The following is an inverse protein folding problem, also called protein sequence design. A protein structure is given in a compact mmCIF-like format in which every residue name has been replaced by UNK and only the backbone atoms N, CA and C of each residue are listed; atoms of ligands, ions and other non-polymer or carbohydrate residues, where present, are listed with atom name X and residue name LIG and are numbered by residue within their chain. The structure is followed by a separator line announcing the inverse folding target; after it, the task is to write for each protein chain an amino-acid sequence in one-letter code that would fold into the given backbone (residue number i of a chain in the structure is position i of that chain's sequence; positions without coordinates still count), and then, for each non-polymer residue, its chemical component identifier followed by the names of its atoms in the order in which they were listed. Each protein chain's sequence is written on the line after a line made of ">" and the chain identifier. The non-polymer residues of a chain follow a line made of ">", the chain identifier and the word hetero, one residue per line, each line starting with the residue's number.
data_IF_568019643487
#
_entry.id   IF_568019643487
#
_cell.length_a   1.000
_cell.length_b   1.000
_cell.length_c   1.000
_cell.angle_alpha   90.00
_cell.angle_beta   90.00
_cell.angle_gamma   90.00
#
_symmetry.space_group_name_H-M   'P 1'
#
loop_
_entity.id
_entity.type
_entity.pdbx_description
1 polymer ?
#
# COMPACT_ATOMS: atom_id res chain seq x y z
N UNK A 1 3.01 23.94 -11.31
CA UNK A 1 3.70 23.24 -12.24
C UNK A 1 3.24 23.06 -13.21
N UNK A 2 4.30 23.73 -14.55
CA UNK A 2 4.20 23.81 -16.03
C UNK A 2 3.86 22.56 -16.34
N UNK A 3 2.80 22.30 -17.29
CA UNK A 3 2.41 21.11 -18.11
C UNK A 3 3.67 20.09 -18.69
N UNK A 4 4.90 20.65 -19.13
CA UNK A 4 6.02 20.47 -19.56
C UNK A 4 6.92 19.85 -18.89
N UNK A 5 7.05 20.44 -18.05
CA UNK A 5 7.73 20.04 -16.61
C UNK A 5 7.13 18.61 -16.07
N UNK A 6 6.02 18.23 -16.07
CA UNK A 6 5.35 17.15 -15.76
C UNK A 6 5.44 16.19 -16.38
N UNK A 7 5.45 16.25 -17.78
CA UNK A 7 5.80 15.53 -19.03
C UNK A 7 7.34 14.99 -18.60
N UNK A 8 7.98 15.94 -18.26
CA UNK A 8 9.68 15.68 -18.47
C UNK A 8 9.81 14.31 -16.67
N UNK A 9 9.34 15.19 -16.31
CA UNK A 9 9.51 13.98 -14.51
C UNK A 9 8.66 12.71 -14.88
N UNK A 10 7.61 12.58 -15.92
CA UNK A 10 7.25 11.14 -16.21
C UNK A 10 7.83 10.89 -16.66
N UNK A 11 8.27 10.89 -17.97
CA UNK A 11 9.26 10.36 -18.80
C UNK A 11 10.44 10.01 -18.12
N UNK A 12 11.21 10.77 -17.23
CA UNK A 12 12.17 10.23 -16.49
C UNK A 12 12.08 8.85 -15.75
N UNK A 13 10.93 9.00 -14.93
CA UNK A 13 10.22 8.17 -14.27
C UNK A 13 10.33 6.49 -15.17
N UNK A 14 9.15 7.02 -16.01
CA UNK A 14 9.31 5.48 -17.35
C UNK A 14 10.97 5.15 -18.39
N UNK A 15 11.74 5.69 -17.67
CA UNK A 15 13.18 5.55 -18.72
C UNK A 15 14.00 4.59 -17.71
N UNK A 16 13.56 4.42 -16.26
CA UNK A 16 14.22 3.78 -15.44
C UNK A 16 13.36 1.91 -15.91
N UNK A 17 14.60 1.49 -16.66
CA UNK A 17 14.54 0.06 -17.35
C UNK A 17 14.35 -0.64 -16.60
N UNK A 18 14.69 -0.58 -15.17
CA UNK A 18 14.84 -1.60 -13.88
C UNK A 18 13.42 -2.37 -13.32
N UNK A 19 12.62 -0.64 -13.76
CA UNK A 19 10.92 -1.09 -13.11
C UNK A 19 9.97 -0.97 -14.58
N UNK A 20 10.13 -0.62 -15.52
CA UNK A 20 9.28 -0.08 -16.39
C UNK A 20 10.05 -1.03 -17.97
N UNK A 21 9.28 -1.61 -18.75
CA UNK A 21 9.82 -1.57 -20.67
C UNK A 21 8.42 -0.76 -21.09
N UNK A 22 9.16 -1.20 -22.48
CA UNK A 22 8.04 -0.30 -23.65
C UNK A 22 7.47 -1.67 -24.24
N UNK A 23 6.22 -0.98 -24.79
CA UNK A 23 5.38 -1.84 -25.01
C UNK A 23 4.63 -1.85 -26.53
N UNK A 24 4.00 -2.65 -26.89
CA UNK A 24 2.73 -2.27 -27.61
C UNK A 24 1.68 -2.82 -27.56
N UNK A 25 0.47 -2.24 -28.53
CA UNK A 25 -0.80 -2.58 -28.57
C UNK A 25 -0.92 -3.88 -28.85
N UNK A 26 -0.09 -4.35 -29.50
CA UNK A 26 -0.29 -5.68 -29.94
C UNK A 26 -0.05 -6.53 -28.70
N UNK A 27 1.01 -6.77 -28.02
CA UNK A 27 1.09 -7.43 -26.49
C UNK A 27 0.39 -7.08 -25.37
N UNK A 28 -0.10 -5.52 -24.93
CA UNK A 28 -1.77 -5.31 -24.37
C UNK A 28 -3.19 -5.83 -25.19
N UNK A 29 -3.33 -5.89 -26.08
CA UNK A 29 -4.28 -7.22 -26.47
C UNK A 29 -4.35 -8.79 -26.47
N UNK A 30 -2.91 -9.11 -26.16
CA UNK A 30 -2.47 -10.48 -26.81
C UNK A 30 -2.26 -10.93 -24.37
N UNK A 31 -2.45 -10.24 -23.70
CA UNK A 31 -2.11 -9.87 -22.31
C UNK A 31 -4.22 -10.13 -22.07
N UNK A 32 -4.60 -9.14 -22.34
CA UNK A 32 -6.25 -9.18 -22.29
C UNK A 32 -6.91 -10.54 -22.66
N UNK A 33 -6.56 -11.23 -23.98
CA UNK A 33 -7.04 -12.35 -24.03
C UNK A 33 -7.28 -13.31 -23.64
N UNK A 34 -5.35 -13.24 -23.56
CA UNK A 34 -4.75 -14.69 -22.07
C UNK A 34 -5.22 -14.56 -21.12
N UNK A 35 -5.83 -13.12 -20.05
CA UNK A 35 -6.35 -13.36 -18.92
C UNK A 35 -7.62 -13.78 -18.91
N UNK A 36 -8.62 -13.38 -19.78
CA UNK A 36 -9.99 -13.33 -20.43
C UNK A 36 -10.04 -15.27 -20.86
N UNK A 37 -9.10 -15.60 -21.67
CA UNK A 37 -9.38 -16.83 -21.46
C UNK A 37 -9.35 -17.85 -20.15
N UNK A 38 -8.01 -18.04 -19.15
CA UNK A 38 -7.70 -18.08 -18.11
C UNK A 38 -8.74 -18.26 -17.35
N UNK A 39 -9.20 -17.02 -17.11
CA UNK A 39 -10.41 -16.32 -16.56
C UNK A 39 -11.68 -17.75 -16.98
N UNK A 40 -12.20 -17.95 -18.00
CA UNK A 40 -13.06 -18.41 -18.42
C UNK A 40 -13.16 -19.78 -18.26
N UNK A 41 -11.20 -20.44 -18.57
CA UNK A 41 -11.10 -21.56 -18.27
C UNK A 41 -11.41 -22.19 -16.91
N UNK A 42 -10.73 -21.54 -15.60
CA UNK A 42 -10.65 -21.74 -14.50
C UNK A 42 -12.06 -21.46 -14.03
N UNK A 43 -12.85 -20.46 -14.19
CA UNK A 43 -14.07 -20.19 -13.53
C UNK A 43 -15.32 -21.87 -13.98
N UNK A 44 -14.86 -22.10 -15.16
CA UNK A 44 -15.99 -23.17 -16.07
C UNK A 44 -15.19 -24.49 -15.09
N UNK A 45 -14.09 -24.49 -15.08
CA UNK A 45 -13.60 -25.81 -14.23
C UNK A 45 -13.78 -25.73 -12.90
N UNK A 46 -14.10 -24.76 -12.02
CA UNK A 46 -14.09 -24.24 -10.91
C UNK A 46 -16.28 -24.58 -10.22
N UNK A 47 -16.95 -24.64 -11.21
CA UNK A 47 -18.52 -24.58 -11.38
C UNK A 47 -18.62 -23.29 -11.47
N UNK A 48 -17.82 -22.47 -11.92
CA UNK A 48 -18.83 -20.80 -11.39
C UNK A 48 -19.70 -21.09 -12.33
N UNK A 49 -20.85 -20.11 -11.97
CA UNK A 49 -21.88 -19.46 -12.85
C UNK A 49 -21.07 -18.85 -14.15
N UNK A 50 -22.00 -19.29 -15.37
CA UNK A 50 -21.83 -18.78 -16.86
C UNK A 50 -21.96 -17.64 -16.70
N UNK A 51 -23.05 -16.99 -16.06
CA UNK A 51 -23.38 -15.38 -16.32
C UNK A 51 -22.52 -14.50 -15.29
N UNK A 52 -21.83 -15.40 -14.36
CA UNK A 52 -20.79 -14.75 -13.74
C UNK A 52 -19.34 -14.60 -14.34
N UNK A 53 -19.39 -15.73 -14.82
CA UNK A 53 -17.76 -15.40 -15.49
C UNK A 53 -18.26 -14.63 -16.80
N UNK A 54 -19.44 -14.47 -17.25
CA UNK A 54 -19.15 -13.13 -18.60
C UNK A 54 -19.52 -11.91 -17.77
N UNK A 55 -19.95 -11.69 -16.58
CA UNK A 55 -20.39 -10.39 -15.93
C UNK A 55 -18.74 -9.77 -15.93
N UNK A 56 -17.69 -10.95 -15.68
CA UNK A 56 -16.44 -10.15 -15.41
C UNK A 56 -15.04 -10.40 -16.35
N UNK A 57 -15.90 -10.58 -17.42
CA UNK A 57 -15.02 -10.45 -18.60
C UNK A 57 -15.16 -9.35 -19.01
N UNK A 58 -14.24 -8.60 -19.94
CA UNK A 58 -14.45 -7.10 -20.40
C UNK A 58 -13.84 -7.70 -22.06
N UNK A 59 -15.17 -7.51 -22.76
CA UNK A 59 -14.87 -7.21 -24.15
C UNK A 59 -14.45 -5.82 -24.98
N UNK A 60 -15.00 -4.70 -24.15
CA UNK A 60 -14.69 -3.42 -24.66
C UNK A 60 -13.41 -3.30 -23.97
N UNK A 61 -11.84 -3.31 -24.24
CA UNK A 61 -10.80 -2.43 -23.52
C UNK A 61 -10.64 -1.43 -22.94
N UNK A 62 -10.33 -0.45 -22.28
CA UNK A 62 -9.58 0.53 -21.98
C UNK A 62 -8.37 0.16 -21.42
N UNK A 63 -7.52 0.39 -22.41
CA UNK A 63 -6.03 0.18 -22.26
C UNK A 63 -5.37 1.44 -20.18
N UNK A 64 -5.58 0.91 -19.37
CA UNK A 64 -4.93 1.52 -18.21
C UNK A 64 -4.07 2.69 -18.56
N UNK A 65 -4.13 3.82 -18.00
CA UNK A 65 -3.76 5.02 -18.16
C UNK A 65 -2.97 5.59 -16.77
N UNK A 66 -1.32 5.71 -17.39
CA UNK A 66 -0.58 6.42 -16.08
C UNK A 66 -0.69 7.61 -16.24
N UNK A 67 -0.51 8.29 -14.82
CA UNK A 67 -0.71 9.45 -14.36
C UNK A 67 0.60 9.46 -13.31
N UNK A 68 1.34 10.41 -12.90
CA UNK A 68 2.02 11.19 -11.59
C UNK A 68 1.81 12.06 -11.22
N UNK A 69 1.74 11.87 -9.38
CA UNK A 69 1.25 12.61 -8.73
C UNK A 69 2.71 12.77 -7.93
N UNK A 70 3.20 14.37 -8.05
CA UNK A 70 4.42 14.61 -7.39
C UNK A 70 4.10 14.84 -5.99
N UNK A 71 5.36 14.24 -5.23
CA UNK A 71 5.23 14.13 -3.25
C UNK A 71 5.51 15.69 -3.08
N UNK A 72 4.92 16.60 -3.10
CA UNK A 72 4.95 18.15 -3.03
C UNK A 72 5.51 18.82 -1.72
N UNK A 73 5.45 17.79 -0.42
CA UNK A 73 5.68 17.14 0.51
C UNK A 73 7.13 17.06 0.66
N UNK A 74 7.96 16.43 -0.28
CA UNK A 74 8.90 15.93 -0.25
C UNK A 74 10.05 16.86 -1.14
N UNK A 75 9.59 18.10 -1.51
CA UNK A 75 9.98 18.97 -2.07
C UNK A 75 10.72 20.39 -1.30
N UNK A 76 12.10 20.63 -1.05
CA UNK A 76 12.89 21.71 -0.24
C UNK A 76 12.27 22.57 -0.76
N UNK A 77 11.73 23.81 0.09
CA UNK A 77 11.36 24.74 -0.06
C UNK A 77 11.84 25.99 -1.00
N UNK A 78 13.07 25.62 -1.00
CA UNK A 78 14.44 26.59 -1.51
C UNK A 78 14.44 26.24 -2.92
N UNK A 79 14.14 25.29 -3.88
CA UNK A 79 15.10 24.19 -4.51
C UNK A 79 13.77 24.34 -5.94
N UNK A 80 12.36 24.64 -5.82
CA UNK A 80 11.51 24.46 -6.84
C UNK A 80 12.03 25.24 -8.12
N UNK A 81 12.69 26.19 -8.05
CA UNK A 81 13.01 26.62 -9.72
C UNK A 81 14.54 26.17 -10.39
N UNK A 82 15.12 24.95 -9.99
CA UNK A 82 16.86 24.32 -10.39
C UNK A 82 16.58 23.07 -10.11
N UNK A 83 15.48 22.18 -9.57
CA UNK A 83 16.04 20.93 -9.34
C UNK A 83 15.16 20.33 -10.77
N UNK A 84 15.90 19.31 -11.24
CA UNK A 84 16.02 18.21 -12.05
C UNK A 84 14.73 17.53 -12.43
N UNK A 85 14.31 17.20 -13.19
CA UNK A 85 13.47 16.10 -13.37
C UNK A 85 13.02 15.14 -12.57
N UNK A 86 13.88 13.85 -13.08
CA UNK A 86 14.67 13.15 -12.13
C UNK A 86 14.79 12.99 -10.40
N UNK A 87 14.67 14.36 -10.18
CA UNK A 87 15.01 14.31 -8.31
C UNK A 87 13.35 14.53 -8.00
N UNK A 88 12.59 14.66 -8.83
CA UNK A 88 11.26 15.12 -8.09
C UNK A 88 10.48 13.50 -7.80
N UNK A 89 10.04 12.93 -6.38
CA UNK A 89 9.53 11.83 -6.25
C UNK A 89 8.07 11.94 -6.26
N UNK A 90 7.55 11.45 -7.54
CA UNK A 90 6.10 10.91 -7.75
C UNK A 90 5.20 9.66 -7.00
N UNK A 91 4.52 9.44 -6.84
CA UNK A 91 3.51 8.44 -7.10
C UNK A 91 2.80 7.68 -8.24
N UNK A 92 4.01 6.86 -9.00
CA UNK A 92 3.17 6.43 -10.16
C UNK A 92 1.97 5.75 -10.25
N UNK A 93 0.80 6.20 -10.52
CA UNK A 93 -0.49 5.82 -10.67
C UNK A 93 -1.02 5.44 -11.70
N UNK A 94 -1.81 4.18 -12.01
CA UNK A 94 -2.07 3.42 -13.47
C UNK A 94 -3.92 3.26 -12.90
N UNK A 95 -4.45 4.24 -13.81
CA UNK A 95 -5.75 4.17 -13.72
C UNK A 95 -6.16 2.59 -14.50
N UNK A 96 -6.45 1.94 -13.38
CA UNK A 96 -7.12 0.67 -13.99
C UNK A 96 -8.38 0.14 -13.44
N UNK A 97 -9.21 1.29 -13.69
CA UNK A 97 -10.61 1.48 -14.09
C UNK A 97 -11.30 1.01 -15.29
N UNK A 98 -12.08 -0.23 -15.99
CA UNK A 98 -12.06 -0.69 -17.13
C UNK A 98 -11.30 -1.32 -17.51
N UNK A 99 -10.38 -1.25 -16.90
CA UNK A 99 -9.16 -2.31 -17.47
C UNK A 99 -9.45 -3.39 -17.90
N UNK A 100 -8.34 -4.52 -18.47
CA UNK A 100 -8.82 -5.98 -18.68
C UNK A 100 -8.94 -6.30 -17.00
N UNK A 101 -7.90 -5.99 -16.14
CA UNK A 101 -8.14 -6.91 -14.95
C UNK A 101 -8.59 -6.54 -13.51
N UNK A 102 -10.00 -5.11 -14.42
CA UNK A 102 -10.47 -4.87 -12.95
C UNK A 102 -11.41 -5.85 -12.14
N UNK A 103 -12.29 -6.39 -13.40
CA UNK A 103 -13.72 -6.82 -12.78
C UNK A 103 -13.03 -8.39 -11.98
N UNK A 104 -12.22 -9.30 -12.95
CA UNK A 104 -11.16 -10.35 -12.40
C UNK A 104 -11.11 -9.91 -10.78
N UNK A 105 -9.88 -8.78 -11.09
CA UNK A 105 -9.35 -8.76 -9.66
C UNK A 105 -10.44 -7.90 -8.38
N UNK A 106 -11.22 -7.34 -8.70
CA UNK A 106 -12.21 -7.39 -7.75
C UNK A 106 -12.78 -8.31 -6.97
N UNK A 107 -13.15 -9.49 -7.91
CA UNK A 107 -13.80 -10.22 -7.32
C UNK A 107 -12.18 -11.44 -6.87
N UNK A 108 -11.12 -11.98 -7.20
CA UNK A 108 -10.30 -12.13 -6.31
C UNK A 108 -10.25 -11.57 -5.09
N UNK A 109 -10.11 -9.95 -5.05
CA UNK A 109 -9.82 -9.52 -3.89
C UNK A 109 -11.23 -9.19 -2.73
N UNK A 110 -12.23 -9.63 -2.97
CA UNK A 110 -13.02 -10.06 -2.65
C UNK A 110 -12.65 -11.22 -1.31
N UNK A 111 -11.99 -12.11 -2.13
CA UNK A 111 -11.15 -13.59 -1.36
C UNK A 111 -9.86 -13.21 -0.56
N UNK A 112 -9.01 -12.80 -1.30
CA UNK A 112 -7.39 -12.38 -0.66
C UNK A 112 -7.48 -11.25 0.32
N UNK A 113 -8.11 -10.29 0.33
CA UNK A 113 -8.49 -9.04 1.21
C UNK A 113 -8.77 -9.24 2.64
N UNK A 114 -9.49 -10.63 2.65
CA UNK A 114 -9.55 -11.49 4.60
C UNK A 114 -8.73 -11.95 5.22
N UNK A 115 -7.34 -11.82 4.53
CA UNK A 115 -6.18 -12.30 5.02
C UNK A 115 -5.47 -11.04 5.31
N UNK A 116 -5.95 -10.10 5.50
CA UNK A 116 -5.43 -8.94 6.12
C UNK A 116 -5.89 -8.90 7.35
N UNK A 117 -6.96 -9.23 7.72
CA UNK A 117 -6.89 -9.34 9.13
C UNK A 117 -6.25 -10.25 10.34
N UNK A 118 -4.87 -11.56 9.20
CA UNK A 118 -4.68 -12.45 9.58
C UNK A 118 -3.02 -11.80 9.92
N UNK A 119 -2.44 -10.77 9.20
CA UNK A 119 -1.47 -9.75 9.30
C UNK A 119 -1.17 -9.31 11.03
N UNK A 120 -0.35 -9.89 11.47
CA UNK A 120 -0.27 -9.58 12.93
C UNK A 120 0.01 -8.39 13.24
N UNK A 121 1.29 -7.56 11.97
CA UNK A 121 2.03 -6.16 12.14
C UNK A 121 0.82 -4.88 11.80
N UNK A 122 -0.24 -5.86 11.09
CA UNK A 122 -0.82 -4.17 10.14
C UNK A 122 -1.76 -3.95 10.93
N UNK A 123 -2.27 -2.81 10.93
CA UNK A 123 -3.35 -1.24 11.14
C UNK A 123 -3.71 -1.12 9.89
N UNK A 124 -4.73 -1.55 9.90
CA UNK A 124 -6.13 -0.80 9.16
C UNK A 124 -6.48 0.53 9.56
N UNK A 125 -6.10 1.50 10.73
CA UNK A 125 -6.56 3.06 10.95
C UNK A 125 -5.70 3.59 12.09
N UNK A 126 -5.82 4.60 12.28
CA UNK A 126 -5.21 4.97 13.79
C UNK A 126 -6.09 4.42 14.57
N UNK A 127 -7.19 4.11 14.95
CA UNK A 127 -7.64 3.82 16.28
C UNK A 127 -7.22 2.29 16.91
N UNK A 128 -6.47 1.36 15.94
CA UNK A 128 -6.20 0.21 15.82
C UNK A 128 -4.34 0.43 16.64
N UNK A 129 -3.90 1.58 16.29
CA UNK A 129 -2.34 2.15 16.36
C UNK A 129 -2.57 2.67 18.17
N UNK A 130 -3.81 3.47 18.57
CA UNK A 130 -4.30 3.58 19.82
C UNK A 130 -4.50 3.04 20.95
N UNK A 131 -5.10 1.54 19.92
CA UNK A 131 -4.97 0.16 21.15
C UNK A 131 -4.54 -0.39 21.33
N UNK A 132 -3.17 -0.82 20.60
CA UNK A 132 -2.25 -1.18 20.46
C UNK A 132 -1.05 -0.46 21.53
N UNK A 133 -1.12 0.85 21.22
CA UNK A 133 0.13 1.51 22.62
C UNK A 133 -1.05 1.19 24.00
N UNK A 134 -2.73 1.24 23.56
CA UNK A 134 -2.96 1.00 25.67
C UNK A 134 -2.99 -0.46 26.00
N UNK A 135 -2.86 -1.61 25.26
CA UNK A 135 -2.32 -2.86 25.78
C UNK A 135 -0.81 -3.38 25.39
N UNK A 136 0.02 -2.50 24.89
CA UNK A 136 1.75 -2.75 25.26
C UNK A 136 2.12 -2.35 26.63
N UNK A 137 2.72 -2.63 27.61
CA UNK A 137 3.55 -2.17 28.00
C UNK A 137 5.29 -1.67 28.09
N UNK A 138 5.44 -0.56 28.52
CA UNK A 138 6.62 -0.09 28.13
C UNK A 138 7.59 0.25 29.10
N UNK A 139 8.90 0.29 29.09
CA UNK A 139 9.78 -0.28 30.00
C UNK A 139 10.27 1.56 30.05
N UNK A 140 11.15 1.74 31.63
CA UNK A 140 11.93 2.80 31.48
C UNK A 140 12.91 3.60 30.61
N UNK A 141 13.59 2.73 29.66
CA UNK A 141 14.36 2.63 28.82
C UNK A 141 13.92 2.45 27.28
N UNK A 142 12.93 2.01 27.43
CA UNK A 142 11.99 1.99 26.14
C UNK A 142 12.03 2.83 24.68
N UNK A 143 13.02 2.61 23.55
CA UNK A 143 12.84 3.33 22.33
C UNK A 143 11.60 3.33 21.83
N UNK A 144 10.96 4.69 21.05
CA UNK A 144 10.09 4.74 19.86
C UNK A 144 10.57 4.97 18.59
N UNK A 145 10.54 4.36 17.24
CA UNK A 145 11.27 4.73 16.25
C UNK A 145 9.96 4.76 15.34
N UNK A 146 9.96 5.24 14.05
CA UNK A 146 8.89 5.16 12.83
C UNK A 146 9.73 4.98 11.66
N UNK A 147 9.36 4.34 10.97
CA UNK A 147 10.40 3.35 9.79
C UNK A 147 8.98 4.02 8.59
N UNK A 148 9.63 4.54 7.55
CA UNK A 148 9.09 4.93 6.51
C UNK A 148 10.01 4.04 5.17
N UNK A 149 8.65 3.10 4.54
CA UNK A 149 9.10 2.13 3.44
C UNK A 149 9.43 3.10 1.88
N UNK A 150 10.52 3.17 1.46
CA UNK A 150 10.85 3.91 0.00
C UNK A 150 9.99 3.82 -0.71
N UNK A 151 8.88 3.91 -0.95
CA UNK A 151 8.53 3.53 -2.69
C UNK A 151 8.15 1.96 -2.90
N UNK A 152 7.09 1.56 -1.63
CA UNK A 152 6.92 0.41 -1.10
C UNK A 152 6.28 -0.76 -2.67
N UNK A 153 5.36 0.03 -3.24
CA UNK A 153 4.77 -0.42 -4.38
C UNK A 153 5.86 -1.09 -6.13
N UNK A 154 6.25 -0.11 -6.08
CA UNK A 154 7.51 0.10 -7.13
C UNK A 154 8.28 -1.25 -6.14
N UNK A 155 8.99 -1.14 -5.48
CA UNK A 155 9.95 -1.87 -4.81
C UNK A 155 9.85 -3.60 -4.36
N UNK A 156 8.65 -3.98 -4.66
CA UNK A 156 7.99 -5.17 -4.40
C UNK A 156 8.34 -6.14 -5.44
N UNK A 157 8.82 -6.67 -4.98
CA UNK A 157 9.02 -8.13 -6.47
C UNK A 157 7.71 -9.01 -6.61
N UNK A 158 7.29 -9.33 -7.62
CA UNK A 158 5.79 -9.79 -8.01
C UNK A 158 5.82 -11.30 -7.59
N UNK A 159 6.88 -11.93 -7.77
CA UNK A 159 7.39 -13.44 -7.24
C UNK A 159 7.56 -13.48 -6.18
N UNK A 160 7.82 -12.81 -5.02
CA UNK A 160 7.74 -12.58 -3.74
C UNK A 160 6.81 -12.12 -3.42
N UNK A 161 5.98 -11.74 -3.68
CA UNK A 161 4.60 -11.14 -3.28
C UNK A 161 3.51 -12.35 -3.47
N UNK A 162 3.50 -12.50 -4.51
CA UNK A 162 2.96 -14.10 -4.76
C UNK A 162 3.29 -15.27 -4.04
N UNK A 163 4.39 -15.37 -3.30
CA UNK A 163 4.54 -16.53 -2.65
C UNK A 163 4.07 -16.09 -1.08
N UNK A 164 4.34 -15.31 -0.94
CA UNK A 164 4.08 -14.38 0.57
C UNK A 164 2.41 -14.75 0.34
N UNK A 165 1.91 -13.93 -0.65
CA UNK A 165 -0.14 -14.54 -0.71
C UNK A 165 -0.22 -16.41 -0.49
N UNK A 166 0.20 -17.32 -1.51
CA UNK A 166 0.72 -18.31 -1.04
C UNK A 166 0.86 -18.97 0.18
N UNK A 167 1.63 -18.54 0.93
CA UNK A 167 1.83 -19.16 2.52
C UNK A 167 0.53 -18.46 2.91
N UNK A 168 0.38 -17.20 2.96
CA UNK A 168 -0.66 -16.56 3.77
C UNK A 168 -1.93 -17.86 3.04
N UNK A 169 -2.55 -17.99 1.79
CA UNK A 169 -3.45 -19.28 1.89
C UNK A 169 -3.52 -20.37 2.57
N UNK A 170 -2.14 -21.11 2.54
CA UNK A 170 -1.79 -22.55 3.21
C UNK A 170 -2.55 -22.47 5.18
N UNK A 171 -1.95 -20.95 5.18
CA UNK A 171 -2.64 -20.70 6.96
C UNK A 171 -3.92 -20.61 7.32
N UNK A 172 -4.40 -19.71 6.40
CA UNK A 172 -5.57 -19.77 6.71
C UNK A 172 -6.44 -19.66 5.90
N UNK A 173 -6.35 -20.20 4.19
CA UNK A 173 -7.78 -20.96 3.32
C UNK A 173 -8.94 -21.57 4.10
N UNK A 174 -8.95 -21.96 5.07
CA UNK A 174 -10.19 -22.53 5.74
C UNK A 174 -10.84 -21.92 6.80
N UNK A 175 -10.52 -20.51 6.87
CA UNK A 175 -10.95 -19.51 7.57
C UNK A 175 -11.53 -18.58 6.49
N UNK A 176 -11.56 -18.42 5.10
CA UNK A 176 -11.86 -17.29 4.51
C UNK A 176 -12.97 -17.51 3.41
N UNK A 177 -13.92 -17.28 2.98
CA UNK A 177 -14.89 -17.45 1.73
C UNK A 177 -13.91 -17.33 0.50
N UNK A 178 -13.65 -18.71 0.48
CA UNK A 178 -13.11 -18.67 -1.70
C UNK A 178 -13.76 -18.68 -2.73
N UNK A 179 -15.33 -19.25 -2.29
CA UNK A 179 -16.33 -18.72 -3.78
C UNK A 179 -16.54 -19.91 -4.37
N UNK A 180 -15.95 -21.18 -3.41
CA UNK A 180 -15.04 -22.38 -4.27
C UNK A 180 -14.00 -22.39 -5.08
N UNK A 181 -12.95 -21.81 -5.13
CA UNK A 181 -12.23 -21.78 -5.95
C UNK A 181 -11.04 -22.28 -4.85
N UNK A 182 -10.30 -23.59 -5.50
CA UNK A 182 -8.92 -24.10 -4.86
C UNK A 182 -8.02 -22.68 -4.75
N UNK A 183 -7.00 -22.94 -3.92
CA UNK A 183 -5.55 -22.31 -3.45
C UNK A 183 -4.93 -22.19 -5.26
N UNK A 184 -4.71 -22.85 -5.94
CA UNK A 184 -4.03 -22.86 -6.74
C UNK A 184 -4.57 -22.48 -8.55
N UNK A 185 -5.93 -22.33 -8.48
CA UNK A 185 -6.92 -21.08 -9.23
C UNK A 185 -6.69 -20.27 -8.51
N UNK A 186 -6.73 -19.46 -7.26
CA UNK A 186 -6.73 -18.15 -6.62
C UNK A 186 -5.27 -17.77 -7.17
N UNK A 187 -4.40 -18.54 -6.73
CA UNK A 187 -2.75 -18.32 -7.10
C UNK A 187 -2.52 -18.23 -8.61
N UNK A 188 -2.91 -18.84 -9.72
CA UNK A 188 -3.23 -18.77 -10.71
C UNK A 188 -3.84 -17.35 -11.73
N UNK A 189 -4.93 -17.14 -11.38
CA UNK A 189 -5.66 -16.16 -11.34
C UNK A 189 -5.14 -14.32 -11.02
N UNK A 190 -4.69 -14.74 -9.57
CA UNK A 190 -3.47 -13.29 -8.80
C UNK A 190 -2.49 -13.24 -10.07
N UNK A 191 -1.75 -14.27 -10.35
CA UNK A 191 -0.55 -14.66 -11.19
C UNK A 191 -0.97 -13.65 -12.56
N UNK A 192 -2.04 -13.98 -13.54
CA UNK A 192 -2.64 -13.65 -14.93
C UNK A 192 -3.10 -12.16 -14.37
N UNK A 193 -3.24 -11.85 -13.45
CA UNK A 193 -3.86 -10.31 -13.03
C UNK A 193 -2.37 -9.62 -12.69
N UNK A 194 -1.77 -10.04 -12.23
CA UNK A 194 -0.45 -9.42 -12.41
C UNK A 194 -0.07 -9.03 -13.49
N UNK A 195 0.05 -10.01 -14.53
CA UNK A 195 0.89 -9.99 -15.50
C UNK A 195 0.03 -9.33 -16.74
N UNK A 196 -1.03 -8.94 -16.60
CA UNK A 196 -2.00 -8.11 -17.27
C UNK A 196 -1.79 -6.74 -16.45
N UNK A 197 -0.45 -5.96 -16.96
CA UNK A 197 -0.13 -4.59 -16.48
C UNK A 197 0.34 -3.65 -17.27
N UNK A 198 0.05 -4.06 -18.60
CA UNK A 198 0.32 -2.73 -20.05
C UNK A 198 -0.40 -2.05 -19.66
N UNK A 199 -0.09 -0.88 -19.37
CA UNK A 199 -0.78 0.97 -19.61
C UNK A 199 -0.01 1.67 -20.74
N UNK A 200 -1.11 2.68 -20.94
CA UNK A 200 -0.64 4.30 -21.72
C UNK A 200 0.02 5.44 -21.27
N UNK A 201 0.97 5.70 -21.52
CA UNK A 201 1.43 7.36 -21.21
C UNK A 201 1.29 8.18 -22.73
N UNK A 202 1.00 9.28 -22.83
CA UNK A 202 1.57 10.14 -24.00
C UNK A 202 1.34 9.42 -25.22
N UNK A 203 0.35 8.57 -25.10
CA UNK A 203 0.39 7.36 -26.66
C UNK A 203 1.34 6.67 -26.39
N UNK A 204 2.00 6.10 -26.15
CA UNK A 204 3.13 4.81 -25.97
C UNK A 204 2.59 3.92 -24.81
N UNK A 205 3.12 2.42 -25.02
CA UNK A 205 2.40 1.60 -24.23
C UNK A 205 3.68 1.27 -23.54
N UNK A 206 3.93 0.86 -22.22
CA UNK A 206 4.47 -0.12 -21.12
C UNK A 206 4.08 -0.90 -20.24
N UNK A 207 4.69 -1.74 -19.73
CA UNK A 207 4.61 -2.91 -18.63
C UNK A 207 4.96 -2.24 -17.38
N UNK A 208 5.22 -2.64 -16.52
CA UNK A 208 5.52 -2.80 -15.01
C UNK A 208 6.67 -4.11 -14.76
N UNK A 209 7.56 -4.10 -15.12
CA UNK A 209 8.38 -5.15 -14.93
C UNK A 209 8.78 -5.51 -13.52
N UNK A 210 8.61 -4.53 -12.76
CA UNK A 210 8.51 -5.02 -11.08
C UNK A 210 7.83 -4.00 -10.32
N UNK A 211 7.11 -4.64 -9.17
CA UNK A 211 6.64 -3.65 -8.79
C UNK A 211 4.71 -4.36 -8.64
N UNK A 212 4.30 -3.93 -7.89
CA UNK A 212 3.06 -3.45 -7.79
C UNK A 212 1.88 -2.23 -8.77
N UNK A 213 1.46 -2.11 -9.49
CA UNK A 213 1.13 -1.03 -10.08
C UNK A 213 0.00 -0.73 -9.21
N UNK A 214 0.20 1.01 -8.76
CA UNK A 214 -0.80 1.59 -7.76
C UNK A 214 -1.88 1.87 -8.47
N UNK A 215 -2.78 1.67 -7.94
CA UNK A 215 -4.71 1.61 -8.95
C UNK A 215 -4.56 0.05 -9.12
N UNK A 216 -3.91 -0.95 -9.17
CA UNK A 216 -4.49 -2.10 -9.57
C UNK A 216 -5.01 -2.72 -8.16
N UNK A 217 -6.35 -3.45 -8.16
CA UNK A 217 -6.75 -3.46 -6.64
C UNK A 217 -6.45 -4.48 -5.99
N UNK A 218 -5.64 -5.74 -6.52
CA UNK A 218 -5.01 -6.86 -5.46
C UNK A 218 -3.35 -5.94 -5.11
N UNK A 219 -2.95 -4.64 -5.23
CA UNK A 219 -1.91 -4.13 -5.05
C UNK A 219 -1.53 -4.20 -3.42
N UNK A 220 -2.74 -3.67 -2.97
CA UNK A 220 -2.43 -3.31 -1.69
C UNK A 220 -2.68 -4.24 -0.82
N UNK A 221 -3.43 -5.52 -0.85
CA UNK A 221 -3.09 -6.82 -0.29
C UNK A 221 -1.98 -7.68 -0.50
N UNK A 222 -1.21 -7.48 -1.51
CA UNK A 222 -0.04 -8.38 -1.79
C UNK A 222 0.99 -7.88 -1.20
N UNK A 223 1.04 -5.93 -1.23
CA UNK A 223 2.00 -5.31 -0.59
C UNK A 223 2.07 -5.85 0.89
N UNK A 224 0.97 -5.35 1.28
CA UNK A 224 0.45 -6.51 2.73
C UNK A 224 1.18 -7.98 3.24
N UNK A 225 0.82 -8.62 2.67
CA UNK A 225 1.50 -9.83 2.34
C UNK A 225 2.98 -9.98 2.44
N UNK A 226 3.21 -9.77 1.35
CA UNK A 226 5.03 -9.58 1.38
C UNK A 226 5.27 -9.15 2.37
N UNK A 227 5.14 -7.76 3.00
CA UNK A 227 5.58 -6.98 3.91
C UNK A 227 5.19 -7.57 5.57
N UNK A 228 4.32 -9.04 5.47
CA UNK A 228 4.28 -9.51 6.75
C UNK A 228 5.08 -10.58 6.86
N UNK A 229 6.09 -11.38 5.80
CA UNK A 229 6.93 -11.84 5.33
C UNK A 229 7.91 -10.96 5.56
N UNK A 230 8.28 -10.32 5.36
CA UNK A 230 9.40 -9.27 5.75
C UNK A 230 9.77 -8.48 7.14
N UNK A 231 8.34 -8.66 7.58
CA UNK A 231 8.72 -8.29 9.14
C UNK A 231 9.06 -9.08 9.86
N UNK A 232 8.62 -10.82 9.57
CA UNK A 232 9.02 -11.90 10.65
C UNK A 232 10.13 -11.72 11.21
N UNK A 233 11.45 -11.61 11.24
CA UNK A 233 12.25 -11.99 11.82
C UNK A 233 12.65 -10.71 12.92
N UNK A 234 11.83 -9.61 12.78
CA UNK A 234 11.84 -8.49 13.74
C UNK A 234 10.45 -8.73 14.48
N UNK A 235 9.73 -9.53 14.02
CA UNK A 235 8.79 -10.23 15.20
C UNK A 235 8.76 -10.92 15.71
N UNK A 236 9.92 -12.13 15.40
CA UNK A 236 10.45 -13.06 16.27
C UNK A 236 11.08 -12.73 17.31
N UNK A 237 11.93 -11.33 17.13
CA UNK A 237 12.80 -10.36 18.43
C UNK A 237 11.65 -10.18 19.66
N UNK A 238 10.40 -10.21 19.36
CA UNK A 238 9.42 -10.04 20.25
C UNK A 238 9.94 -8.32 21.08
N UNK A 239 9.39 -7.46 19.95
CA UNK A 239 9.59 -6.10 19.93
C UNK A 239 8.10 -5.53 21.05
N UNK A 240 8.82 -4.67 22.48
CA UNK A 240 7.47 -4.05 22.78
C UNK A 240 6.58 -4.10 22.09
N UNK A 241 6.34 -3.37 21.31
CA UNK A 241 5.52 -2.85 20.01
C UNK A 241 5.89 -2.95 18.91
N UNK A 242 5.17 -3.68 17.59
CA UNK A 242 5.79 -3.48 16.29
C UNK A 242 4.02 -3.02 15.50
N UNK A 243 3.88 -2.16 15.05
CA UNK A 243 2.95 -2.06 14.08
C UNK A 243 2.92 -1.28 12.89
N UNK A 244 2.16 -1.75 11.79
CA UNK A 244 2.52 -1.03 10.35
C UNK A 244 1.18 -1.00 9.35
N UNK A 245 0.90 0.84 9.26
CA UNK A 245 0.02 0.82 8.46
C UNK A 245 0.50 1.05 6.98
N UNK A 246 0.05 0.08 6.17
CA UNK A 246 1.12 0.35 4.34
C UNK A 246 2.55 0.65 4.59
N UNK A 247 2.87 1.38 4.71
CA UNK A 247 4.44 1.68 4.46
C UNK A 247 5.08 2.72 5.94
N UNK A 248 4.08 3.00 6.41
CA UNK A 248 4.65 3.50 7.97
C UNK A 248 4.51 2.48 8.74
N UNK A 249 5.58 2.08 9.24
CA UNK A 249 5.64 1.21 10.33
C UNK A 249 6.24 2.23 11.71
N UNK A 250 5.41 1.50 12.74
CA UNK A 250 5.91 2.16 14.35
C UNK A 250 6.78 1.35 15.23
N UNK A 251 7.54 1.09 15.40
CA UNK A 251 8.48 0.29 16.75
C UNK A 251 8.49 0.76 17.72
N UNK A 252 8.61 -0.03 19.07
CA UNK A 252 8.71 0.50 20.25
C UNK A 252 9.84 -0.45 20.79
N UNK A 253 11.10 -0.62 21.02
CA UNK A 253 12.04 -1.41 21.69
C UNK A 253 12.44 -1.26 23.30
N UNK A 254 13.35 -2.10 23.78
CA UNK A 254 13.82 -1.91 25.31
C UNK A 254 14.74 -0.95 25.19
N UNK A 255 15.73 -1.30 24.12
CA UNK A 255 16.91 0.02 24.16
C UNK A 255 17.15 0.05 22.65
N UNK A 256 18.30 1.28 22.51
CA UNK A 256 18.11 1.57 21.46
C UNK A 256 19.18 0.65 20.50
N UNK A 257 19.99 -0.29 20.85
CA UNK A 257 20.82 -1.00 20.31
C UNK A 257 19.38 -1.80 20.05
N UNK A 258 18.79 -2.90 20.46
CA UNK A 258 18.00 -3.23 19.60
C UNK A 258 16.90 -2.68 18.80
N UNK A 259 16.35 -1.72 18.60
CA UNK A 259 16.16 -0.57 17.41
C UNK A 259 16.96 -0.64 16.56
N UNK A 260 18.14 -0.59 16.23
CA UNK A 260 19.07 -0.33 15.61
C UNK A 260 19.10 -1.99 14.96
N UNK A 261 19.58 -2.82 15.65
CA UNK A 261 19.23 -4.36 15.16
C UNK A 261 18.14 -4.68 14.27
N UNK A 262 16.77 -4.39 14.85
CA UNK A 262 15.88 -4.63 13.80
C UNK A 262 15.50 -3.91 12.79
N UNK A 263 16.12 -2.07 12.53
CA UNK A 263 16.37 -1.57 11.41
C UNK A 263 17.59 -2.18 10.62
N UNK A 264 18.40 -2.80 11.08
CA UNK A 264 19.52 -3.42 10.51
C UNK A 264 18.60 -4.53 9.63
N UNK A 265 17.96 -5.63 10.14
CA UNK A 265 17.41 -6.81 9.80
C UNK A 265 16.63 -6.48 8.66
N UNK A 266 15.55 -5.55 8.91
CA UNK A 266 14.29 -4.91 8.21
C UNK A 266 14.95 -4.38 6.83
N UNK A 267 16.25 -3.90 6.85
CA UNK A 267 16.77 -3.67 5.66
C UNK A 267 17.70 -4.17 5.20
N UNK A 268 17.76 -5.76 5.51
CA UNK A 268 18.60 -6.60 4.40
C UNK A 268 17.71 -7.75 4.37
N UNK A 269 16.57 -7.83 4.42
CA UNK A 269 15.31 -9.02 4.19
C UNK A 269 15.06 -8.81 2.64
N UNK A 270 15.57 -7.70 1.88
CA UNK A 270 15.21 -7.53 0.47
C UNK A 270 15.69 -6.62 -0.17
N UNK A 271 16.51 -6.64 -1.78
CA UNK A 271 17.51 -6.49 -2.28
C UNK A 271 16.80 -5.21 -2.46
N UNK A 272 15.46 -5.04 -2.95
CA UNK A 272 14.90 -3.66 -3.52
C UNK A 272 13.97 -2.45 -2.07
N UNK A 273 13.67 -3.76 -1.20
CA UNK A 273 12.77 -2.84 -0.19
C UNK A 273 14.08 -2.04 0.63
N UNK A 274 13.77 -1.15 1.20
CA UNK A 274 14.78 0.17 1.86
C UNK A 274 13.73 0.50 2.99
N UNK A 275 13.94 0.68 4.16
CA UNK A 275 13.34 1.51 5.72
C UNK A 275 13.86 2.44 5.64
N UNK A 276 13.62 3.86 6.19
CA UNK A 276 14.37 5.21 6.06
C UNK A 276 13.93 5.22 7.72
N UNK A 277 14.28 6.17 8.58
CA UNK A 277 13.82 6.66 9.88
C UNK A 277 13.51 7.75 9.72
N UNK A 278 12.25 8.08 10.47
CA UNK A 278 11.52 9.24 10.87
C UNK A 278 12.18 9.64 12.10
N UNK A 279 12.85 11.18 12.26
CA UNK A 279 13.40 11.81 13.29
C UNK A 279 12.05 12.08 14.11
N UNK A 280 12.88 12.08 15.59
CA UNK A 280 11.67 12.77 16.51
C UNK A 280 11.95 14.38 16.50
N UNK A 281 10.95 14.98 16.52
CA UNK A 281 11.17 16.33 16.80
C UNK A 281 10.29 16.62 18.46
N UNK A 282 11.46 17.09 18.79
CA UNK A 282 11.28 17.61 20.21
C UNK A 282 10.89 16.68 21.27
N UNK A 283 11.37 15.03 20.85
CA UNK A 283 11.08 14.04 21.42
C UNK A 283 9.50 13.33 21.46
N UNK A 284 8.76 13.92 20.00
CA UNK A 284 7.75 13.47 19.93
C UNK A 284 7.78 12.73 18.41
N UNK A 285 7.15 11.86 18.27
CA UNK A 285 7.17 11.26 17.03
C UNK A 285 6.02 11.30 16.31
N UNK A 286 5.75 11.85 15.29
CA UNK A 286 4.73 11.77 14.15
C UNK A 286 4.05 10.35 13.49
N UNK A 287 3.32 10.26 13.65
CA UNK A 287 2.90 8.60 13.20
C UNK A 287 1.34 8.74 13.09
N UNK A 288 0.78 8.55 12.11
CA UNK A 288 -0.40 8.48 11.13
C UNK A 288 -1.12 10.11 11.60
N UNK A 289 -2.15 10.48 12.35
CA UNK A 289 -2.90 11.52 12.79
C UNK A 289 -2.73 11.82 14.00
N UNK A 290 -1.19 11.40 14.84
CA UNK A 290 -0.86 11.44 16.22
C UNK A 290 0.58 11.91 16.00
N UNK A 291 0.81 12.40 17.39
CA UNK A 291 2.24 12.85 17.63
C UNK A 291 2.17 11.64 18.87
N UNK A 292 3.12 11.10 19.12
CA UNK A 292 3.18 9.96 20.62
C UNK A 292 4.76 10.61 21.25
N UNK A 293 4.80 10.51 22.42
CA UNK A 293 6.12 10.86 23.22
C UNK A 293 6.24 9.50 24.72
N UNK A 294 7.45 9.23 24.10
CA UNK A 294 7.04 7.57 25.21
C UNK A 294 7.98 8.25 26.26
N UNK A 295 8.12 8.33 27.30
CA UNK A 295 9.24 8.65 28.54
C UNK A 295 8.95 7.77 29.54
N UNK A 296 10.03 7.40 30.59
CA UNK A 296 9.94 6.69 31.60
C UNK A 296 8.54 5.19 31.54
N UNK A 297 8.60 5.00 30.38
CA UNK A 297 7.44 3.45 30.05
C UNK A 297 5.71 4.22 30.02
N UNK A 298 5.83 5.43 29.90
CA UNK A 298 4.51 6.60 30.10
C UNK A 298 4.48 6.94 28.38
N UNK A 299 3.24 6.65 28.37
CA UNK A 299 3.16 7.19 26.69
C UNK A 299 2.08 8.79 26.83
N UNK A 300 2.14 9.62 26.08
CA UNK A 300 1.46 11.00 25.95
C UNK A 300 1.14 10.62 24.69
N UNK A 301 0.25 11.19 24.17
CA UNK A 301 -0.10 11.53 22.72
C UNK A 301 -0.65 12.95 22.13
N UNK A 302 -0.77 13.58 21.52
CA UNK A 302 -1.56 14.82 20.69
C UNK A 302 -2.22 14.60 19.43
N UNK A 303 -3.21 15.12 19.08
CA UNK A 303 -3.34 15.16 17.44
C UNK A 303 -2.32 15.81 16.64
N UNK A 304 -2.23 15.28 15.51
CA UNK A 304 -1.21 16.09 14.67
C UNK A 304 -1.58 15.87 13.40
N UNK A 305 -1.13 16.74 12.83
CA UNK A 305 -1.25 17.16 11.26
C UNK A 305 -0.13 17.47 10.74
N UNK A 306 0.50 16.92 9.65
CA UNK A 306 1.93 17.56 8.39
C UNK A 306 1.66 18.59 8.28
N UNK A 307 2.53 19.94 8.40
CA UNK A 307 2.55 20.82 8.35
C UNK A 307 2.19 21.24 6.69
N UNK A 308 2.17 20.37 5.52
CA UNK A 308 2.20 20.49 4.23
C UNK A 308 0.61 19.82 4.14
N UNK A 309 0.10 19.09 5.25
CA UNK A 309 -1.70 19.07 4.65
C UNK A 309 -2.34 20.44 4.44
N UNK A 310 -2.64 20.82 3.22
CA UNK A 310 -3.60 21.88 2.63
C UNK A 310 -5.12 21.96 3.40
N UNK A 311 -5.27 20.77 3.44
CA UNK A 311 -7.00 20.57 4.04
C UNK A 311 -7.87 20.64 3.12
N UNK A 312 -7.25 20.09 1.74
CA UNK A 312 -7.96 20.26 0.39
C UNK A 312 -8.93 18.68 0.68
N UNK A 313 -10.31 19.32 0.70
CA UNK A 313 -11.25 17.79 0.85
C UNK A 313 -11.68 18.02 -0.58
N UNK A 314 -12.63 17.09 -0.88
CA UNK A 314 -13.42 17.15 -2.15
C UNK A 314 -14.60 17.66 -2.36
N UNK A 315 -14.29 18.97 -3.56
CA UNK A 315 -15.20 19.86 -3.86
C UNK A 315 -16.17 19.26 -3.96
N UNK A 316 -17.44 20.30 -2.97
CA UNK A 316 -18.82 19.34 -3.27
C UNK A 316 -19.40 19.32 -4.62
N UNK A 317 -19.20 20.06 -5.51
CA UNK A 317 -19.81 20.16 -6.50
C UNK A 317 -18.80 19.00 -7.80
N UNK A 318 -17.49 18.76 -7.58
CA UNK A 318 -17.28 17.38 -8.19
C UNK A 318 -17.61 16.43 -8.29
N UNK A 319 -17.33 15.63 -9.45
CA UNK A 319 -18.08 14.49 -10.26
C UNK A 319 -18.18 13.28 -9.26
N UNK A 320 -17.68 12.90 -7.93
CA UNK A 320 -17.88 12.24 -7.15
C UNK A 320 -19.09 11.91 -6.34
N UNK A 321 -19.53 10.25 -6.25
CA UNK A 321 -20.51 10.09 -5.67
C UNK A 321 -21.12 10.96 -4.06
N UNK A 322 -22.02 11.37 -4.44
CA UNK A 322 -22.87 12.01 -2.76
C UNK A 322 -22.11 10.72 -1.61
N UNK A 323 -22.40 9.91 -1.39
CA UNK A 323 -22.36 8.89 -0.42
C UNK A 323 -20.34 9.22 -0.29
N UNK A 324 -19.41 9.34 -1.23
CA UNK A 324 -18.34 9.45 -1.12
C UNK A 324 -17.84 10.74 -0.33
N UNK A 325 -18.47 11.74 -0.82
CA UNK A 325 -18.59 13.18 -0.10
C UNK A 325 -18.50 13.41 1.23
N UNK A 326 -19.98 12.53 1.51
CA UNK A 326 -20.09 12.18 2.90
C UNK A 326 -19.59 11.21 3.77
N UNK A 327 -18.67 10.43 2.96
CA UNK A 327 -18.24 9.56 3.94
C UNK A 327 -16.91 10.22 4.60
N UNK A 328 -15.49 10.70 3.40
CA UNK A 328 -14.43 11.51 3.93
C UNK A 328 -14.98 12.67 5.25
N UNK A 329 -15.87 13.18 5.07
CA UNK A 329 -16.18 14.21 5.89
C UNK A 329 -16.89 13.60 7.36
N UNK A 330 -17.34 12.81 7.52
CA UNK A 330 -17.44 12.22 8.38
C UNK A 330 -16.64 11.45 8.98
N UNK A 331 -15.85 10.06 8.38
CA UNK A 331 -14.30 9.58 8.67
C UNK A 331 -13.43 11.36 9.29
N UNK A 332 -13.52 11.88 9.08
CA UNK A 332 -12.78 13.13 9.67
C UNK A 332 -12.93 13.26 11.10
N UNK A 333 -14.47 13.67 10.97
CA UNK A 333 -14.98 13.93 12.38
C UNK A 333 -15.12 12.38 13.26
N UNK A 334 -15.22 11.36 12.67
CA UNK A 334 -14.92 10.22 13.40
C UNK A 334 -13.91 10.20 14.22
N UNK A 335 -12.32 10.36 13.44
CA UNK A 335 -10.96 10.35 13.77
C UNK A 335 -10.55 11.33 14.98
N UNK A 336 -11.36 12.74 14.66
CA UNK A 336 -10.81 14.12 15.58
C UNK A 336 -11.45 13.49 16.80
N UNK A 337 -12.80 13.03 16.98
CA UNK A 337 -13.36 12.70 18.34
C UNK A 337 -12.65 12.11 18.71
N UNK A 338 -12.44 10.78 18.01
CA UNK A 338 -11.56 9.56 18.51
C UNK A 338 -10.50 9.54 19.23
N UNK A 339 -9.56 10.52 18.77
CA UNK A 339 -8.25 10.79 19.45
C UNK A 339 -8.45 12.10 20.18
N UNK A 340 -9.23 12.61 20.24
CA UNK A 340 -9.39 13.45 21.45
C UNK A 340 -10.04 12.69 22.94
N UNK A 341 -10.43 11.77 22.46
CA UNK A 341 -10.80 10.99 23.67
C UNK A 341 -9.93 10.09 24.06
N UNK A 342 -9.25 10.08 23.42
CA UNK A 342 -7.89 8.99 23.71
C UNK A 342 -7.03 9.53 24.49
N UNK A 343 -7.05 11.12 23.95
CA UNK A 343 -5.54 11.95 24.66
C UNK A 343 -6.22 11.97 25.50
N UNK A 344 -7.70 12.38 26.31
CA UNK A 344 -8.44 12.55 27.79
C UNK A 344 -7.83 11.11 28.56
N UNK A 345 -7.54 9.77 27.80
CA UNK A 345 -7.79 8.60 28.73
C UNK A 345 -5.99 8.82 28.94
N UNK A 346 -5.18 9.24 28.32
CA UNK A 346 -3.92 8.75 28.03
C UNK A 346 -3.24 9.66 29.75
N UNK A 347 -4.15 10.91 29.49
CA UNK A 347 -3.47 11.70 31.03
C UNK A 347 -3.94 11.00 32.09
N UNK A 348 -4.53 10.65 32.38
CA UNK A 348 -5.30 9.99 33.99
C UNK A 348 -5.10 8.84 34.50
N UNK A 349 -3.61 8.46 33.77
CA UNK A 349 -2.29 7.12 34.12
C UNK A 349 -1.55 8.02 34.64
#
# INVERSE_FOLDING_TARGET
>A
MPQELDRRITAAHLADATTYRPETEKEFLAQCRRLNDVWSTVGKSAGLDDRFIGRLKLENLNCPVFYSLVKTHKIPLHEMGSMSAETFKIRPIVRCVGGPSDRISWFLNKIVNQLIAKVPGHLSNTYEFIDQLRKAKFEQNSVIESFDITSLYTSVQNDAALQALSEMLDNHSTTINTFGLSKARIMTLVSECLKCNIFKWSGSYFSQTRGLAMGQRLAPVLAICFMSRIEQPVLARMPQMYCRYIDDCCLVTSTQSEMDECFRILNQQSQHIRFTREALQDGWLPYLNTKVKLSNGTWTMKWYRKESSKNILINASSAHPASMKRAVIRNMFKTARKVALAMMSATNR
#
